data_IF_119395140590
#
_entry.id   IF_119395140590
#
_cell.length_a   1.000
_cell.length_b   1.000
_cell.length_c   1.000
_cell.angle_alpha   90.00
_cell.angle_beta   90.00
_cell.angle_gamma   90.00
#
_symmetry.space_group_name_H-M   'P 1'
#
loop_
_entity.id
_entity.type
_entity.pdbx_description
1 polymer ?
#
# COMPACT_ATOMS: atom_id res chain seq x y z
N UNK A 1 17.49 23.71 -18.71
CA UNK A 1 16.46 23.62 -17.51
C UNK A 1 15.50 22.35 -17.88
N UNK A 2 15.16 21.61 -19.26
CA UNK A 2 14.48 20.50 -18.77
C UNK A 2 14.77 19.39 -18.37
N UNK A 3 16.22 19.19 -18.79
CA UNK A 3 17.21 17.70 -17.93
C UNK A 3 17.12 18.11 -16.85
N UNK A 4 17.15 19.11 -15.59
CA UNK A 4 17.01 18.88 -14.37
C UNK A 4 15.83 18.95 -13.67
N UNK A 5 14.54 19.35 -14.35
CA UNK A 5 13.45 18.92 -13.79
C UNK A 5 12.91 17.38 -13.93
N UNK A 6 13.11 16.72 -15.26
CA UNK A 6 13.22 15.52 -15.59
C UNK A 6 13.70 14.70 -14.18
N UNK A 7 15.01 15.13 -14.27
CA UNK A 7 15.86 14.60 -13.01
C UNK A 7 15.42 14.42 -11.49
N UNK A 8 14.72 15.73 -11.34
CA UNK A 8 13.99 15.49 -10.32
C UNK A 8 12.97 14.62 -9.82
N UNK A 9 12.09 14.89 -10.73
CA UNK A 9 10.52 13.87 -10.96
C UNK A 9 11.16 12.85 -10.47
N UNK A 10 12.02 11.80 -11.59
CA UNK A 10 12.10 10.67 -11.19
C UNK A 10 13.08 10.52 -10.05
N UNK A 11 14.08 11.11 -9.37
CA UNK A 11 14.16 11.05 -8.01
C UNK A 11 13.02 11.07 -6.95
N UNK A 12 12.18 12.04 -7.57
CA UNK A 12 11.16 12.10 -6.28
C UNK A 12 10.15 10.77 -6.94
N UNK A 13 9.61 9.97 -7.94
CA UNK A 13 9.12 9.06 -7.78
C UNK A 13 9.79 7.65 -7.44
N UNK A 14 11.00 7.77 -7.62
CA UNK A 14 12.00 6.84 -7.00
C UNK A 14 11.96 6.29 -5.52
N UNK A 15 12.27 7.94 -4.48
CA UNK A 15 11.47 8.32 -3.26
C UNK A 15 10.33 7.80 -2.64
N UNK A 16 9.12 8.02 -3.28
CA UNK A 16 8.10 8.20 -3.16
C UNK A 16 7.59 6.32 -3.11
N UNK A 17 8.03 5.82 -4.07
CA UNK A 17 7.94 4.39 -4.34
C UNK A 17 8.43 3.53 -2.83
N UNK A 18 10.03 4.20 -2.45
CA UNK A 18 10.28 3.20 -1.04
C UNK A 18 9.44 3.92 -0.08
N UNK A 19 9.08 4.96 0.01
CA UNK A 19 8.00 5.57 0.95
C UNK A 19 6.75 5.06 1.13
N UNK A 20 6.00 4.40 0.16
CA UNK A 20 4.84 3.98 -0.33
C UNK A 20 5.17 2.33 0.23
N UNK A 21 6.21 1.79 0.16
CA UNK A 21 6.61 0.36 0.74
C UNK A 21 7.05 0.72 2.13
N UNK A 22 7.57 1.49 2.83
CA UNK A 22 8.03 1.19 3.71
C UNK A 22 6.60 1.72 4.99
N UNK A 23 6.30 3.02 4.54
CA UNK A 23 5.46 4.15 5.37
C UNK A 23 3.61 3.69 4.70
N UNK A 24 3.30 3.13 4.58
CA UNK A 24 1.93 2.45 4.29
C UNK A 24 1.62 2.13 5.46
N UNK A 25 -0.38 1.89 5.38
CA UNK A 25 -1.04 1.57 6.31
C UNK A 25 -0.86 0.38 6.86
N UNK A 26 -0.47 -0.54 6.10
CA UNK A 26 -0.83 -1.94 6.66
C UNK A 26 0.58 -2.32 7.24
N UNK A 27 1.46 -1.45 7.06
CA UNK A 27 2.89 -1.87 7.52
C UNK A 27 2.95 -0.88 8.98
N UNK A 28 2.70 0.08 8.91
CA UNK A 28 2.31 0.79 10.53
C UNK A 28 1.39 -0.29 10.91
N UNK A 29 0.39 -0.83 10.61
CA UNK A 29 -0.72 -1.28 11.50
C UNK A 29 -0.44 -2.66 11.74
N UNK A 30 0.78 -3.10 11.21
CA UNK A 30 0.99 -5.06 11.57
C UNK A 30 1.01 -4.50 13.02
N UNK A 31 0.38 -5.83 13.53
CA UNK A 31 0.56 -6.51 14.95
C UNK A 31 2.01 -7.06 15.47
N UNK A 32 2.71 -7.49 14.65
CA UNK A 32 4.26 -7.76 15.13
C UNK A 32 4.97 -7.71 13.82
N UNK A 33 6.10 -7.21 14.01
CA UNK A 33 7.30 -6.83 13.47
C UNK A 33 7.47 -8.24 12.52
N UNK A 34 7.54 -9.60 13.22
CA UNK A 34 7.56 -10.17 12.18
C UNK A 34 6.95 -10.78 11.24
N UNK A 35 5.61 -9.89 11.20
CA UNK A 35 4.24 -10.26 10.22
C UNK A 35 4.86 -9.73 8.87
N UNK A 36 5.18 -8.53 8.76
CA UNK A 36 6.13 -7.81 7.94
C UNK A 36 6.89 -8.25 7.03
N UNK A 37 6.26 -8.44 5.13
CA UNK A 37 6.86 -8.68 4.04
C UNK A 37 6.85 -8.45 3.20
N UNK A 38 8.29 -8.26 2.30
CA UNK A 38 8.08 -7.30 0.89
C UNK A 38 7.47 -8.52 0.05
N UNK A 39 6.70 -7.94 -0.91
CA UNK A 39 5.71 -8.42 -1.92
C UNK A 39 5.96 -7.28 -3.17
N UNK A 40 5.12 -8.16 -4.27
CA UNK A 40 5.52 -7.65 -5.71
C UNK A 40 3.88 -6.82 -5.29
N UNK A 41 2.64 -6.86 -4.71
CA UNK A 41 2.02 -6.73 -4.32
C UNK A 41 2.24 -5.01 -3.58
N UNK A 42 2.98 -5.10 -2.42
CA UNK A 42 3.15 -4.14 -2.09
C UNK A 42 4.10 -3.15 -2.73
N UNK A 43 4.90 -3.73 -3.52
CA UNK A 43 5.99 -2.86 -4.45
C UNK A 43 4.78 -2.34 -5.32
N UNK A 44 3.84 -2.98 -5.94
CA UNK A 44 2.76 -2.27 -6.86
C UNK A 44 2.13 -0.82 -6.02
N UNK A 45 1.53 -1.39 -4.87
CA UNK A 45 1.11 -0.21 -4.03
C UNK A 45 2.20 0.90 -4.07
N UNK A 46 3.39 1.06 -3.78
CA UNK A 46 4.26 2.06 -3.97
C UNK A 46 4.57 2.94 -5.19
N UNK A 47 4.71 2.40 -6.52
CA UNK A 47 4.41 2.97 -7.42
C UNK A 47 3.19 3.41 -8.01
N UNK A 48 2.28 3.00 -7.61
CA UNK A 48 0.78 3.87 -7.30
C UNK A 48 0.65 5.01 -6.69
N UNK A 49 1.10 4.83 -5.46
CA UNK A 49 1.45 5.91 -4.71
C UNK A 49 2.29 7.06 -5.46
N UNK A 50 3.53 6.99 -5.83
CA UNK A 50 4.81 7.29 -6.79
C UNK A 50 4.06 8.21 -7.65
N UNK A 51 3.01 7.58 -9.00
CA UNK A 51 2.39 8.04 -9.53
C UNK A 51 1.43 8.81 -9.84
N UNK A 52 0.54 8.55 -8.63
CA UNK A 52 -0.66 9.92 -8.35
C UNK A 52 0.17 11.21 -7.65
N UNK A 53 1.48 10.82 -7.45
CA UNK A 53 2.39 12.04 -6.96
C UNK A 53 2.94 13.15 -8.14
N UNK A 54 2.92 12.76 -8.85
CA UNK A 54 3.24 13.13 -10.22
C UNK A 54 2.17 13.66 -11.23
N UNK A 55 0.84 13.32 -11.13
CA UNK A 55 0.07 13.81 -11.88
C UNK A 55 -0.80 15.10 -10.38
N UNK A 56 -0.84 14.45 -9.23
CA UNK A 56 -1.46 15.10 -8.48
C UNK A 56 -0.09 16.45 -8.10
N UNK A 57 0.82 16.50 -7.98
CA UNK A 57 1.75 17.70 -7.94
C UNK A 57 1.67 18.52 -9.40
N UNK A 58 1.27 18.02 -10.68
CA UNK A 58 1.03 19.23 -11.46
C UNK A 58 0.02 19.77 -11.09
N UNK A 59 -1.15 19.49 -10.45
CA UNK A 59 -2.54 20.22 -9.94
C UNK A 59 -2.23 21.32 -9.50
N UNK A 60 -1.52 20.81 -8.00
CA UNK A 60 -0.81 21.60 -7.32
C UNK A 60 -0.23 22.91 -7.38
N UNK A 61 0.65 22.64 -8.58
CA UNK A 61 1.68 23.11 -9.38
C UNK A 61 1.18 24.58 -10.04
N UNK A 62 -0.59 23.65 -10.64
CA UNK A 62 -0.91 24.58 -11.65
C UNK A 62 -1.92 26.06 -10.68
N UNK A 63 -2.31 25.66 -9.69
CA UNK A 63 -3.43 26.49 -8.65
C UNK A 63 -2.41 26.85 -7.82
N UNK A 64 -0.94 26.93 -7.66
CA UNK A 64 -0.28 27.80 -6.79
C UNK A 64 1.04 28.91 -7.78
N UNK A 65 1.02 28.34 -9.02
CA UNK A 65 1.79 29.03 -10.15
C UNK A 65 1.40 29.32 -11.57
N UNK A 66 0.25 28.94 -11.60
CA UNK A 66 -0.68 28.81 -12.92
C UNK A 66 0.01 28.06 -14.36
N UNK A 67 1.00 27.48 -13.69
CA UNK A 67 2.04 26.46 -14.77
C UNK A 67 1.29 25.18 -14.65
N UNK A 68 0.83 24.61 -15.72
CA UNK A 68 0.74 22.75 -15.71
C UNK A 68 1.88 22.23 -17.07
N UNK A 69 2.14 21.27 -16.84
CA UNK A 69 2.55 20.34 -17.59
C UNK A 69 1.71 19.02 -17.98
N UNK A 70 1.55 18.98 -19.11
CA UNK A 70 0.40 18.28 -19.75
C UNK A 70 1.48 17.03 -20.20
N UNK A 71 2.56 17.13 -20.42
CA UNK A 71 2.59 15.80 -20.51
C UNK A 71 3.18 15.06 -19.10
N UNK A 72 3.65 15.77 -18.21
CA UNK A 72 4.09 15.06 -16.91
C UNK A 72 3.00 14.46 -16.66
N UNK A 73 1.70 15.52 -16.45
CA UNK A 73 0.10 15.08 -16.09
C UNK A 73 -0.39 13.94 -16.64
N UNK A 74 -0.46 13.60 -17.49
CA UNK A 74 -0.78 12.33 -18.73
C UNK A 74 0.19 11.38 -18.39
N UNK A 75 0.93 11.32 -18.62
CA UNK A 75 2.52 10.07 -17.71
C UNK A 75 1.83 9.80 -16.34
N UNK A 76 1.52 10.71 -15.41
CA UNK A 76 1.20 10.43 -13.92
C UNK A 76 0.26 9.22 -13.66
N UNK A 77 -1.22 9.74 -14.97
CA UNK A 77 -2.32 9.18 -15.10
C UNK A 77 -2.54 8.20 -15.49
N UNK A 78 -1.28 8.15 -16.86
CA UNK A 78 -1.43 6.70 -17.47
C UNK A 78 -0.69 5.23 -16.59
N UNK A 79 0.37 6.02 -16.19
CA UNK A 79 0.77 5.18 -14.88
C UNK A 79 -0.10 4.46 -13.96
N UNK A 80 -0.70 5.47 -13.47
CA UNK A 80 -1.58 5.18 -12.13
C UNK A 80 -2.96 4.49 -12.57
N UNK A 81 -3.14 4.62 -13.61
CA UNK A 81 -4.35 3.40 -14.36
C UNK A 81 -3.48 1.97 -14.71
N UNK A 82 -2.46 2.34 -15.47
CA UNK A 82 -1.77 0.69 -15.29
C UNK A 82 -1.67 0.07 -14.35
N UNK A 83 -1.15 0.99 -13.58
CA UNK A 83 -0.40 0.19 -12.23
C UNK A 83 -1.94 -0.73 -11.49
N UNK A 84 -2.99 0.31 -11.42
CA UNK A 84 -3.92 0.06 -10.77
C UNK A 84 -4.87 -1.26 -11.47
N UNK A 85 -4.68 -1.54 -13.01
CA UNK A 85 -5.62 -2.18 -13.69
C UNK A 85 -4.33 -3.39 -13.31
N UNK A 86 -3.31 -3.03 -14.42
CA UNK A 86 -2.50 -4.33 -15.00
C UNK A 86 -2.15 -5.12 -13.18
N UNK A 87 -1.23 -3.87 -12.61
CA UNK A 87 -0.41 -4.65 -11.45
C UNK A 87 -1.15 -5.28 -10.33
N UNK A 88 -1.97 -3.90 -10.05
CA UNK A 88 -2.47 -4.26 -8.57
C UNK A 88 -4.07 -5.10 -9.06
N UNK A 89 -4.99 -5.04 -10.40
CA UNK A 89 -6.21 -6.22 -10.24
C UNK A 89 -5.91 -6.89 -10.57
N UNK A 90 -5.18 -7.38 -11.82
CA UNK A 90 -4.71 -8.71 -12.12
C UNK A 90 -3.50 -9.32 -11.49
N UNK A 91 -3.21 -8.94 -10.68
CA UNK A 91 -1.86 -9.45 -9.56
C UNK A 91 -0.55 -10.28 -10.80
N UNK A 92 -0.63 -9.47 -11.56
CA UNK A 92 0.70 -9.62 -12.53
C UNK A 92 2.04 -9.96 -11.86
N UNK A 93 2.49 -11.28 -11.98
CA UNK A 93 3.84 -11.78 -11.47
C UNK A 93 3.14 -12.28 -9.58
N UNK A 94 2.20 -12.14 -9.33
CA UNK A 94 1.96 -12.30 -7.68
C UNK A 94 1.23 -14.10 -8.05
N UNK A 95 2.92 -14.45 -7.70
CA UNK A 95 2.84 -16.40 -7.47
C UNK A 95 2.17 -17.30 -5.94
N UNK A 96 2.32 -17.98 -5.80
CA UNK A 96 1.95 -18.19 -4.37
C UNK A 96 2.47 -17.69 -3.09
N UNK A 97 3.68 -17.38 -3.13
CA UNK A 97 4.31 -17.11 -2.48
C UNK A 97 4.72 -15.47 -2.46
N UNK A 98 4.26 -15.04 -3.70
CA UNK A 98 4.01 -13.91 -3.21
C UNK A 98 2.79 -13.13 -2.78
N UNK A 99 1.65 -13.86 -2.87
CA UNK A 99 0.69 -13.50 -2.57
C UNK A 99 0.22 -14.39 -1.08
N UNK A 100 1.16 -15.15 0.22
CA UNK A 100 1.35 -15.41 1.46
C UNK A 100 2.07 -14.45 1.47
N UNK A 101 3.22 -14.11 1.04
CA UNK A 101 3.97 -12.15 1.84
C UNK A 101 3.14 -11.43 2.19
N UNK A 102 2.14 -11.15 0.52
CA UNK A 102 1.02 -9.90 0.42
C UNK A 102 0.04 -10.58 1.86
N UNK A 103 -0.61 -11.45 2.46
CA UNK A 103 -1.53 -12.02 3.16
C UNK A 103 -0.98 -12.28 4.55
N UNK A 104 -0.22 -12.40 4.94
CA UNK A 104 0.65 -12.23 5.85
C UNK A 104 0.27 -10.81 6.82
N UNK A 105 1.21 -9.53 6.06
CA UNK A 105 0.72 -8.40 7.05
C UNK A 105 -0.65 -7.65 6.69
N UNK A 106 -1.76 -8.34 5.73
CA UNK A 106 -2.56 -7.73 5.73
C UNK A 106 -3.47 -7.93 7.00
N UNK A 107 -3.38 -9.79 7.47
CA UNK A 107 -4.26 -10.26 8.59
C UNK A 107 -4.09 -9.80 9.74
N UNK A 108 -2.31 -9.45 9.62
CA UNK A 108 -1.56 -8.72 10.90
C UNK A 108 -2.38 -7.24 10.85
N UNK A 109 -2.85 -6.55 10.32
CA UNK A 109 -3.53 -5.28 10.14
C UNK A 109 -5.04 -5.59 11.10
N UNK A 110 -5.23 -6.60 10.48
CA UNK A 110 -6.76 -7.23 11.02
C UNK A 110 -6.96 -7.21 12.80
N UNK A 111 -5.57 -7.57 13.28
CA UNK A 111 -5.15 -8.49 14.36
C UNK A 111 -5.12 -6.83 15.00
N UNK A 112 -4.57 -6.05 15.16
CA UNK A 112 -4.09 -4.61 15.67
C UNK A 112 -5.51 -3.64 15.72
N UNK A 113 -6.27 -3.53 14.53
CA UNK A 113 -7.61 -2.64 14.85
C UNK A 113 -8.61 -3.40 15.84
N UNK A 114 -8.72 -4.98 15.44
CA UNK A 114 -9.34 -5.96 16.14
C UNK A 114 -9.28 -5.51 18.25
N UNK A 115 -8.03 -5.87 18.34
CA UNK A 115 -7.67 -5.97 19.48
C UNK A 115 -7.92 -4.52 19.86
N UNK A 116 -7.12 -3.44 19.31
CA UNK A 116 -8.32 -1.96 19.57
C UNK A 116 -9.77 -2.08 19.91
N UNK A 117 -10.69 -2.74 19.05
CA UNK A 117 -12.28 -2.33 19.03
C UNK A 117 -12.55 -3.09 20.41
N UNK A 118 -11.64 -4.59 20.39
CA UNK A 118 -12.01 -5.31 21.27
C UNK A 118 -12.20 -4.51 22.97
N UNK A 119 -10.90 -3.68 22.91
CA UNK A 119 -10.86 -3.21 24.06
C UNK A 119 -11.49 -2.19 24.75
N UNK A 120 -12.45 -1.35 23.81
CA UNK A 120 -13.17 0.16 23.51
C UNK A 120 -14.18 -0.19 23.40
N UNK A 121 -14.82 -1.46 22.81
CA UNK A 121 -16.82 -1.32 22.42
C UNK A 121 -17.02 -1.75 23.72
N UNK A 122 -18.19 -0.92 24.01
CA UNK A 122 -19.25 -2.31 24.95
C UNK A 122 -20.20 -2.76 24.18
N UNK A 123 -20.30 -2.57 23.13
CA UNK A 123 -21.58 -3.54 22.44
C UNK A 123 -21.32 -5.12 22.40
N UNK A 124 -21.83 -5.89 22.88
CA UNK A 124 -21.35 -7.28 22.98
C UNK A 124 -21.44 -7.42 21.73
N UNK A 125 -21.98 -7.14 20.59
CA UNK A 125 -22.25 -8.15 19.23
C UNK A 125 -20.54 -7.78 18.45
N UNK A 126 -20.61 -6.32 18.86
CA UNK A 126 -19.17 -6.08 18.23
C UNK A 126 -18.19 -6.55 19.01
N UNK A 127 -18.17 -6.82 20.30
CA UNK A 127 -16.92 -7.46 21.22
C UNK A 127 -16.97 -8.85 20.63
N UNK A 128 -18.15 -9.58 20.52
CA UNK A 128 -17.64 -11.02 20.28
C UNK A 128 -17.15 -10.92 18.57
N UNK A 129 -17.40 -10.67 17.61
CA UNK A 129 -16.91 -10.51 16.55
C UNK A 129 -15.47 -10.10 16.87
N UNK A 130 -15.10 -9.04 17.16
CA UNK A 130 -13.62 -8.98 16.78
C UNK A 130 -12.74 -10.04 17.93
N UNK A 131 -13.47 -10.29 18.66
CA UNK A 131 -12.73 -11.32 19.24
C UNK A 131 -12.46 -12.77 18.25
N UNK A 132 -13.78 -13.06 17.26
CA UNK A 132 -13.93 -14.09 16.29
C UNK A 132 -12.46 -13.78 15.60
N UNK A 133 -12.54 -12.61 14.88
CA UNK A 133 -11.80 -12.05 14.09
C UNK A 133 -10.36 -12.42 14.52
N UNK A 134 -10.13 -11.68 15.40
CA UNK A 134 -8.48 -12.49 16.46
C UNK A 134 -8.27 -13.57 16.26
N UNK A 135 -8.96 -14.42 16.96
CA UNK A 135 -8.73 -15.80 16.90
C UNK A 135 -8.53 -16.51 15.55
N UNK A 136 -9.30 -15.99 14.57
CA UNK A 136 -8.99 -16.87 13.00
C UNK A 136 -8.37 -15.99 12.30
N UNK A 137 -8.05 -14.77 12.58
CA UNK A 137 -6.51 -14.09 11.85
C UNK A 137 -4.84 -14.84 12.63
N UNK A 138 -4.93 -15.17 14.04
CA UNK A 138 -3.76 -15.50 14.13
C UNK A 138 -3.74 -16.79 13.74
N UNK A 139 -4.74 -17.56 13.63
CA UNK A 139 -4.54 -19.05 13.17
C UNK A 139 -3.96 -18.94 11.69
N UNK A 140 -4.71 -18.18 10.65
CA UNK A 140 -4.26 -18.06 9.51
C UNK A 140 -3.29 -17.54 9.12
N UNK A 141 -2.21 -16.68 9.74
CA UNK A 141 -0.84 -15.80 9.59
C UNK A 141 0.12 -17.42 10.24
N UNK A 142 -0.32 -18.29 11.52
CA UNK A 142 0.63 -19.01 11.31
C UNK A 142 0.25 -20.11 10.54
N UNK A 143 -0.56 -20.81 9.95
CA UNK A 143 -0.77 -21.59 8.83
C UNK A 143 -0.12 -20.85 7.59
N UNK A 144 -0.29 -19.70 7.10
CA UNK A 144 0.83 -19.13 5.55
C UNK A 144 1.59 -18.53 5.98
N UNK A 145 2.46 -18.77 7.77
CA UNK A 145 4.14 -18.57 7.99
C UNK A 145 4.64 -20.23 7.85
N UNK A 146 3.82 -21.11 8.01
CA UNK A 146 4.38 -22.48 7.83
C UNK A 146 4.41 -23.24 6.36
N UNK A 147 3.88 -22.43 5.91
CA UNK A 147 4.11 -22.80 3.48
C UNK A 147 4.99 -21.60 3.10
N UNK A 148 5.38 -20.59 3.82
CA UNK A 148 6.91 -19.69 3.64
C UNK A 148 7.89 -20.56 3.59
#
# INVERSE_FOLDING_TARGET
MTTSLYKSQITMFIVMVIIGMLFNPMNILAYRFTDLYISHTLFYGGVLMASNMIWGHEIVHYLSMGHFNMLSFSIGIALSISTSILLLREQLLVDDNQWLRRMIPHHSTALTTSHKIYNRTTNPNIKALSREIINTQEKEILLMKSML
#
